data_IF_355940206489
#
_entry.id   IF_355940206489
#
_cell.length_a   1.000
_cell.length_b   1.000
_cell.length_c   1.000
_cell.angle_alpha   90.00
_cell.angle_beta   90.00
_cell.angle_gamma   90.00
#
_symmetry.space_group_name_H-M   'P 1'
#
loop_
_entity.id
_entity.type
_entity.pdbx_description
1 polymer ?
#
# COMPACT_ATOMS: atom_id res chain seq x y z
N UNK A 1 3.33 -1.64 -30.96
CA UNK A 1 2.83 -1.47 -32.27
C UNK A 1 1.24 -1.22 -30.86
N UNK A 2 0.74 -0.20 -31.42
CA UNK A 2 -0.91 -0.27 -30.80
C UNK A 2 -1.45 -0.86 -31.47
N UNK A 3 -2.35 -2.06 -30.50
CA UNK A 3 -2.88 -2.72 -30.98
C UNK A 3 -3.95 -3.74 -30.26
N UNK A 4 -4.75 -3.15 -29.54
CA UNK A 4 -6.01 -3.84 -29.28
C UNK A 4 -7.34 -2.62 -28.53
N UNK A 5 -8.20 -2.46 -29.73
CA UNK A 5 -9.67 -1.90 -29.00
C UNK A 5 -10.31 -3.19 -28.38
N UNK A 6 -10.32 -3.49 -27.71
CA UNK A 6 -11.03 -4.08 -26.62
C UNK A 6 -11.80 -3.08 -25.83
N UNK A 7 -12.79 -3.52 -25.01
CA UNK A 7 -13.16 -2.74 -24.13
C UNK A 7 -12.47 -2.60 -22.56
N UNK A 8 -11.52 -2.19 -22.57
CA UNK A 8 -10.90 -2.30 -20.99
C UNK A 8 -11.98 -2.47 -20.01
N UNK A 9 -11.71 -3.09 -18.92
CA UNK A 9 -12.51 -3.06 -17.65
C UNK A 9 -12.01 -2.94 -16.43
N UNK A 10 -12.75 -3.02 -15.65
CA UNK A 10 -11.83 -3.14 -13.69
C UNK A 10 -12.29 -4.25 -13.56
N UNK A 11 -11.06 -4.99 -12.98
CA UNK A 11 -11.18 -6.25 -12.36
C UNK A 11 -10.45 -5.99 -10.97
N UNK A 12 -11.38 -7.02 -9.99
CA UNK A 12 -10.95 -7.03 -8.77
C UNK A 12 -10.65 -8.60 -8.71
N UNK A 13 -9.38 -8.27 -8.13
CA UNK A 13 -9.27 -10.33 -7.47
C UNK A 13 -9.18 -9.81 -5.76
N UNK A 14 -9.85 -10.98 -5.17
CA UNK A 14 -10.09 -11.14 -3.63
C UNK A 14 -9.30 -11.89 -3.27
N UNK A 15 -7.48 -11.62 -2.98
CA UNK A 15 -6.83 -12.60 -2.56
C UNK A 15 -6.91 -13.13 -0.80
N UNK A 16 -6.95 -14.08 -0.08
CA UNK A 16 -7.15 -14.52 1.19
C UNK A 16 -6.38 -15.13 1.71
N UNK A 17 -5.85 -14.94 2.68
CA UNK A 17 -5.37 -16.13 3.91
C UNK A 17 -6.60 -16.30 5.29
N UNK A 18 -6.40 -17.82 5.25
CA UNK A 18 -7.52 -17.78 6.64
C UNK A 18 -6.87 -18.79 7.63
N UNK A 19 -6.49 -18.54 8.90
CA UNK A 19 -5.90 -19.32 10.22
C UNK A 19 -7.09 -20.57 10.19
N UNK A 20 -7.49 -21.48 9.72
CA UNK A 20 -8.42 -22.47 9.98
C UNK A 20 -8.79 -23.41 8.87
N UNK A 21 -9.49 -24.21 8.91
CA UNK A 21 -10.19 -24.96 7.54
C UNK A 21 -10.97 -24.25 7.30
N UNK A 22 -11.63 -24.52 5.87
CA UNK A 22 -12.30 -23.75 4.53
C UNK A 22 -13.64 -24.20 5.43
N UNK A 23 -13.96 -25.28 5.88
CA UNK A 23 -15.63 -25.37 6.03
C UNK A 23 -16.17 -24.09 7.50
N UNK A 24 -15.28 -23.78 8.07
CA UNK A 24 -15.21 -22.38 8.72
C UNK A 24 -15.10 -21.17 8.25
N UNK A 25 -14.29 -20.96 7.22
CA UNK A 25 -14.23 -20.23 6.43
C UNK A 25 -15.17 -19.65 5.89
N UNK A 26 -16.14 -20.27 5.10
CA UNK A 26 -17.25 -20.78 4.47
C UNK A 26 -18.57 -20.19 5.26
N UNK A 27 -18.49 -20.87 6.57
CA UNK A 27 -19.72 -19.84 7.59
C UNK A 27 -19.07 -18.84 7.77
N UNK A 28 -18.09 -18.31 7.97
CA UNK A 28 -17.42 -16.76 8.37
C UNK A 28 -18.02 -16.01 6.66
N UNK A 29 -17.56 -16.80 5.91
CA UNK A 29 -17.85 -15.98 4.77
C UNK A 29 -19.70 -15.72 4.11
N UNK A 30 -20.40 -16.54 4.11
CA UNK A 30 -22.00 -16.93 4.19
C UNK A 30 -22.61 -15.69 5.17
N UNK A 31 -21.76 -15.59 6.61
CA UNK A 31 -22.32 -14.59 7.46
C UNK A 31 -21.96 -13.28 7.07
N UNK A 32 -20.88 -12.54 6.50
CA UNK A 32 -20.58 -11.82 6.69
C UNK A 32 -19.55 -10.89 5.26
N UNK A 33 -19.73 -11.63 4.33
CA UNK A 33 -19.47 -11.11 3.31
C UNK A 33 -19.74 -12.56 1.92
N UNK A 34 -21.27 -12.32 1.82
CA UNK A 34 -21.85 -13.40 1.14
C UNK A 34 -21.81 -12.95 -0.38
N UNK A 35 -21.91 -11.82 -0.82
CA UNK A 35 -21.86 -10.77 -1.85
C UNK A 35 -20.76 -11.67 -2.78
N UNK A 36 -19.16 -11.33 -1.90
CA UNK A 36 -18.30 -12.05 -3.00
C UNK A 36 -18.27 -13.69 -3.94
N UNK A 37 -19.85 -14.31 -2.98
CA UNK A 37 -20.14 -15.49 -3.89
C UNK A 37 -18.73 -16.53 -3.56
N UNK A 38 -18.05 -16.74 -2.60
CA UNK A 38 -16.68 -17.41 -2.28
C UNK A 38 -17.85 -19.06 -2.40
N UNK A 39 -17.30 -20.01 -2.97
CA UNK A 39 -17.33 -21.46 -3.03
C UNK A 39 -16.20 -22.01 -2.69
N UNK A 40 -16.88 -23.30 -1.65
CA UNK A 40 -15.77 -24.67 -1.82
C UNK A 40 -14.97 -24.63 -2.52
N UNK A 41 -15.33 -24.62 -3.85
CA UNK A 41 -14.04 -25.01 -5.04
C UNK A 41 -13.04 -23.67 -5.26
N UNK A 42 -12.95 -22.66 -4.81
CA UNK A 42 -12.22 -21.62 -4.41
C UNK A 42 -11.26 -21.62 -3.29
N UNK A 43 -11.62 -22.37 -2.52
CA UNK A 43 -11.09 -22.45 -1.20
C UNK A 43 -9.30 -24.05 -1.27
N UNK A 44 -8.19 -23.40 -1.18
CA UNK A 44 -7.67 -24.05 -1.45
C UNK A 44 -6.31 -24.20 0.06
N UNK A 45 -6.81 -25.11 0.78
CA UNK A 45 -6.44 -26.02 2.17
C UNK A 45 -4.75 -26.23 1.83
N UNK A 46 -3.74 -25.70 2.14
CA UNK A 46 -2.14 -25.81 2.45
C UNK A 46 -1.74 -25.49 3.80
N UNK A 47 -0.26 -26.24 4.32
CA UNK A 47 0.26 -25.70 5.17
C UNK A 47 0.64 -24.01 5.18
N UNK A 48 1.48 -23.03 5.70
CA UNK A 48 1.21 -22.31 6.31
C UNK A 48 2.27 -21.35 5.54
N UNK A 49 3.43 -22.17 5.09
CA UNK A 49 4.67 -21.62 4.03
C UNK A 49 3.87 -21.75 2.94
N UNK A 50 3.37 -22.64 2.80
CA UNK A 50 2.55 -23.05 0.98
C UNK A 50 1.81 -21.99 0.43
N UNK A 51 0.82 -20.98 1.87
CA UNK A 51 -0.14 -20.13 1.43
C UNK A 51 0.95 -18.53 1.56
N UNK A 52 2.36 -19.20 2.51
CA UNK A 52 3.01 -17.51 2.33
C UNK A 52 3.78 -17.49 0.82
N UNK A 53 3.96 -18.91 0.05
CA UNK A 53 4.60 -18.63 -1.92
C UNK A 53 2.60 -18.48 -2.33
N UNK A 54 1.37 -18.50 -2.05
CA UNK A 54 0.81 -18.42 -2.93
C UNK A 54 0.11 -16.80 -3.06
N UNK A 55 0.13 -16.52 -1.56
CA UNK A 55 0.32 -14.92 -1.83
C UNK A 55 1.17 -13.85 -2.25
N UNK A 56 2.29 -14.30 -2.26
CA UNK A 56 3.50 -14.16 -3.11
C UNK A 56 3.23 -14.57 -4.21
N UNK A 57 2.65 -15.11 -5.23
CA UNK A 57 2.71 -15.43 -6.41
C UNK A 57 3.38 -16.38 -7.16
N UNK A 58 3.92 -17.14 -6.48
CA UNK A 58 4.68 -18.64 -7.02
C UNK A 58 3.86 -19.54 -7.61
N UNK A 59 4.38 -19.97 -8.91
CA UNK A 59 3.67 -21.43 -8.92
C UNK A 59 3.56 -22.27 -8.14
N UNK A 60 2.31 -23.07 -8.28
CA UNK A 60 2.17 -24.17 -7.09
C UNK A 60 2.69 -25.46 -6.90
N UNK A 61 3.40 -25.50 -8.00
CA UNK A 61 5.02 -26.42 -8.23
C UNK A 61 5.80 -25.81 -7.46
N UNK A 62 5.96 -24.75 -7.06
CA UNK A 62 7.30 -24.24 -6.40
C UNK A 62 7.37 -25.13 -5.06
N UNK A 63 8.74 -25.15 -4.86
CA UNK A 63 9.49 -25.93 -3.45
C UNK A 63 9.49 -24.92 -2.48
N UNK A 64 9.37 -24.90 -0.99
CA UNK A 64 9.81 -23.63 0.22
C UNK A 64 10.83 -23.17 -0.24
N UNK A 65 12.17 -24.00 -0.48
CA UNK A 65 13.63 -23.81 -1.10
C UNK A 65 13.79 -22.70 -1.74
N UNK A 66 12.65 -22.56 -2.87
CA UNK A 66 13.07 -20.84 -3.76
C UNK A 66 12.62 -19.90 -2.94
N UNK A 67 12.21 -19.98 -1.75
CA UNK A 67 12.10 -18.94 -0.95
C UNK A 67 13.54 -18.19 -0.49
N UNK A 68 14.64 -19.34 -0.34
CA UNK A 68 16.02 -18.95 -0.28
C UNK A 68 17.01 -18.38 -1.34
N UNK A 69 16.54 -18.41 -2.40
CA UNK A 69 17.16 -17.82 -3.51
C UNK A 69 17.09 -16.48 -3.45
N UNK A 70 15.69 -15.40 -2.57
CA UNK A 70 16.54 -14.37 -2.11
C UNK A 70 15.97 -13.09 -3.59
N UNK A 71 15.47 -13.51 -4.34
CA UNK A 71 15.00 -13.02 -5.52
C UNK A 71 13.81 -13.08 -5.79
N UNK A 72 13.65 -11.35 -6.14
CA UNK A 72 12.21 -11.34 -6.84
C UNK A 72 11.89 -11.92 -8.08
N UNK A 73 10.49 -12.09 -8.24
CA UNK A 73 10.19 -12.79 -9.43
C UNK A 73 9.97 -12.00 -10.98
N UNK A 74 9.69 -10.73 -10.69
CA UNK A 74 10.24 -10.14 -11.71
C UNK A 74 10.83 -8.70 -11.44
N UNK A 75 10.96 -7.89 -12.23
CA UNK A 75 11.17 -6.55 -12.12
C UNK A 75 10.93 -5.77 -13.64
N UNK A 76 10.24 -4.18 -12.74
CA UNK A 76 9.76 -3.15 -13.54
C UNK A 76 9.87 -2.05 -13.24
N UNK A 77 9.73 -0.23 -13.99
CA UNK A 77 9.60 0.51 -13.51
C UNK A 77 8.75 0.56 -12.76
N UNK A 78 8.57 1.60 -11.74
CA UNK A 78 7.02 1.55 -11.23
C UNK A 78 7.23 3.25 -10.51
N UNK A 79 5.77 3.66 -10.19
CA UNK A 79 5.70 4.88 -9.37
C UNK A 79 4.78 4.70 -8.31
N UNK A 80 5.02 4.73 -6.87
CA UNK A 80 4.42 3.65 -5.86
C UNK A 80 4.02 5.24 -4.97
N UNK A 81 2.34 4.85 -4.62
CA UNK A 81 1.96 6.13 -3.45
C UNK A 81 0.78 4.82 -2.67
N UNK A 82 0.82 5.78 -1.35
CA UNK A 82 -0.02 4.81 0.07
C UNK A 82 -0.91 5.58 0.33
N UNK A 83 -2.37 5.66 0.98
CA UNK A 83 -2.98 6.13 1.49
C UNK A 83 -3.53 4.90 2.84
N UNK A 84 -4.66 5.60 3.62
CA UNK A 84 -5.10 5.19 4.77
C UNK A 84 -6.82 5.66 4.23
N UNK A 85 -7.50 4.57 4.86
CA UNK A 85 -8.80 4.67 4.73
C UNK A 85 -9.45 4.72 6.33
N UNK A 86 -10.49 5.77 6.05
CA UNK A 86 -11.03 5.48 7.88
C UNK A 86 -12.70 5.67 7.30
N UNK A 87 -13.34 5.91 6.70
CA UNK A 87 -14.49 5.73 6.45
C UNK A 87 -14.92 5.31 4.96
N UNK A 88 -15.52 4.19 4.60
CA UNK A 88 -16.16 4.02 3.11
C UNK A 88 -16.01 4.30 2.20
N UNK A 89 -15.13 4.67 0.70
CA UNK A 89 -14.81 5.36 0.36
C UNK A 89 -16.74 4.82 -0.86
N UNK A 90 -17.34 6.07 -1.35
CA UNK A 90 -19.00 5.68 -1.75
C UNK A 90 -18.55 5.39 -3.56
N UNK A 91 -19.27 4.93 -3.55
CA UNK A 91 -19.75 4.20 -4.75
C UNK A 91 -19.50 5.07 -6.35
N UNK A 92 -19.30 6.50 -5.96
CA UNK A 92 -19.14 7.53 -7.22
C UNK A 92 -18.03 7.16 -6.94
N UNK A 93 -16.98 7.78 -5.48
CA UNK A 93 -15.68 7.64 -5.44
C UNK A 93 -14.90 6.51 -6.22
N UNK A 94 -15.70 5.42 -6.20
CA UNK A 94 -15.04 4.15 -7.11
C UNK A 94 -15.02 4.42 -8.13
N UNK A 95 -16.44 4.70 -8.59
CA UNK A 95 -16.82 4.83 -10.61
C UNK A 95 -15.54 5.95 -10.78
N UNK A 96 -15.51 7.05 -10.41
CA UNK A 96 -13.94 8.19 -10.90
C UNK A 96 -12.90 7.73 -10.71
N UNK A 97 -12.43 6.79 -9.34
CA UNK A 97 -11.27 6.27 -9.62
C UNK A 97 -11.25 5.13 -10.86
N UNK A 98 -12.16 4.09 -10.84
CA UNK A 98 -12.35 3.50 -12.39
C UNK A 98 -11.96 4.18 -13.58
N UNK A 99 -12.50 5.31 -13.96
CA UNK A 99 -12.57 6.15 -14.76
C UNK A 99 -10.99 6.28 -15.00
N UNK A 100 -10.31 6.64 -14.10
CA UNK A 100 -8.71 6.72 -14.04
C UNK A 100 -8.08 5.77 -14.18
N UNK A 101 -8.03 4.80 -14.01
CA UNK A 101 -7.44 3.42 -14.21
C UNK A 101 -7.69 3.07 -15.37
N UNK A 102 -8.68 3.04 -16.27
CA UNK A 102 -9.16 2.54 -17.56
C UNK A 102 -8.01 4.06 -18.85
N UNK A 103 -7.41 4.87 -18.00
CA UNK A 103 -6.62 5.97 -18.72
C UNK A 103 -5.13 5.38 -18.86
N UNK A 104 -4.57 4.56 -17.33
CA UNK A 104 -3.37 4.51 -17.28
C UNK A 104 -3.23 2.93 -18.09
N UNK A 105 -1.76 2.74 -18.53
CA UNK A 105 -1.44 1.63 -19.36
C UNK A 105 -1.47 0.49 -18.59
N UNK A 106 -0.67 0.31 -17.30
CA UNK A 106 -0.70 -0.09 -16.12
C UNK A 106 -0.67 -0.13 -14.79
N UNK A 107 -2.24 -0.12 -14.22
CA UNK A 107 -2.19 0.52 -13.41
C UNK A 107 -2.74 -0.28 -12.18
N UNK A 108 -2.54 0.10 -10.95
CA UNK A 108 -2.40 -1.77 -9.93
C UNK A 108 -2.85 -0.85 -8.35
N UNK A 109 -3.81 -0.88 -7.78
CA UNK A 109 -4.07 -0.92 -6.42
C UNK A 109 -4.28 -1.89 -5.54
N UNK A 110 -3.77 -2.02 -4.78
CA UNK A 110 -4.08 -2.84 -3.46
C UNK A 110 -4.08 -2.43 -2.16
N UNK A 111 -5.34 -2.83 -1.71
CA UNK A 111 -5.99 -2.84 -0.66
C UNK A 111 -6.13 -3.72 0.44
N UNK A 112 -5.61 -3.95 1.64
CA UNK A 112 -4.96 -4.15 2.65
C UNK A 112 -5.64 -4.05 4.39
N UNK A 113 -7.00 -4.84 4.32
CA UNK A 113 -7.65 -4.78 5.64
C UNK A 113 -6.92 -4.24 6.82
N UNK A 114 -7.63 -3.59 7.93
CA UNK A 114 -6.70 -3.22 8.78
C UNK A 114 -7.76 -3.78 10.12
N UNK A 115 -8.00 -3.32 11.32
CA UNK A 115 -8.61 -4.00 12.19
C UNK A 115 -7.87 -4.48 13.23
N UNK A 116 -8.91 -5.66 13.95
CA UNK A 116 -8.24 -7.36 14.59
C UNK A 116 -7.53 -6.42 15.17
N UNK A 117 -5.95 -7.23 15.57
CA UNK A 117 -4.67 -6.43 16.06
C UNK A 117 -4.42 -5.10 16.33
N UNK A 118 -4.57 -4.98 14.83
CA UNK A 118 -3.78 -3.44 14.79
C UNK A 118 -4.69 -2.53 15.29
N UNK A 119 -6.11 -2.74 15.60
CA UNK A 119 -6.45 -1.61 16.35
C UNK A 119 -6.91 -1.80 17.69
N UNK A 120 -5.96 -2.95 18.09
CA UNK A 120 -5.53 -2.67 19.84
C UNK A 120 -4.02 -2.69 20.25
N UNK A 121 -3.35 -2.12 19.36
CA UNK A 121 -2.11 -1.69 19.46
C UNK A 121 -2.27 -0.33 19.32
N UNK A 122 -1.38 0.30 20.52
CA UNK A 122 -1.22 2.18 20.80
C UNK A 122 -0.79 2.65 19.38
N UNK A 123 -1.22 3.67 19.04
CA UNK A 123 -0.30 4.64 17.78
C UNK A 123 1.05 4.55 18.62
N UNK A 124 1.01 5.15 19.79
CA UNK A 124 2.67 5.44 20.14
C UNK A 124 3.34 4.67 20.83
N UNK A 125 2.93 2.63 20.85
CA UNK A 125 3.22 1.76 20.76
C UNK A 125 4.96 1.90 20.88
N UNK A 126 4.91 2.05 18.91
CA UNK A 126 6.18 2.00 17.76
C UNK A 126 5.86 3.43 17.19
N UNK A 127 6.98 3.12 16.06
CA UNK A 127 7.09 4.67 14.95
C UNK A 127 5.90 4.50 14.30
N UNK A 128 5.47 3.04 14.13
CA UNK A 128 4.08 2.99 13.29
C UNK A 128 2.97 3.59 14.13
N UNK A 129 1.87 4.89 13.47
CA UNK A 129 0.96 5.06 14.41
C UNK A 129 -0.44 4.89 13.77
N UNK A 130 -0.64 3.65 12.46
CA UNK A 130 -1.44 3.58 11.35
C UNK A 130 -2.64 2.26 12.08
N UNK A 131 -3.20 2.60 13.57
CA UNK A 131 -3.99 1.57 13.59
C UNK A 131 -5.44 1.67 14.17
N UNK A 132 -5.84 2.24 15.41
CA UNK A 132 -7.52 1.90 15.66
C UNK A 132 -7.69 3.37 14.73
N UNK A 133 -8.98 3.02 14.10
CA UNK A 133 -9.67 3.78 13.18
C UNK A 133 -9.03 3.93 11.50
N UNK A 134 -8.49 2.87 11.58
CA UNK A 134 -8.06 2.75 10.31
C UNK A 134 -8.45 1.22 9.69
N UNK A 135 -9.64 1.39 8.79
CA UNK A 135 -10.32 0.31 7.52
C UNK A 135 -9.08 -0.55 6.73
N UNK A 136 -8.45 0.17 5.97
CA UNK A 136 -7.47 -0.35 5.00
C UNK A 136 -6.39 0.45 4.60
N UNK A 137 -5.47 -0.35 4.48
CA UNK A 137 -4.40 0.52 3.80
C UNK A 137 -4.34 0.48 2.42
N UNK A 138 -4.35 1.39 1.49
CA UNK A 138 -4.18 1.56 -0.13
C UNK A 138 -2.72 1.31 -0.65
N UNK A 139 -2.28 0.52 -1.80
CA UNK A 139 -1.03 0.72 -2.14
C UNK A 139 -1.42 0.87 -3.71
N UNK A 140 -1.11 2.48 -4.07
CA UNK A 140 -0.97 2.80 -5.44
C UNK A 140 0.17 2.23 -6.38
N UNK A 141 0.14 1.89 -7.46
CA UNK A 141 1.15 1.56 -8.24
C UNK A 141 0.67 2.17 -9.89
N UNK A 142 1.86 2.62 -10.81
CA UNK A 142 1.33 2.54 -12.13
C UNK A 142 2.83 1.75 -12.58
N UNK A 143 3.00 1.09 -13.43
CA UNK A 143 4.01 0.23 -13.60
C UNK A 143 4.43 0.58 -15.05
N UNK A 144 5.64 0.29 -15.80
CA UNK A 144 6.01 0.61 -17.15
C UNK A 144 7.20 -0.50 -17.44
N UNK A 145 7.60 -0.53 -18.36
CA UNK A 145 8.85 -1.30 -19.01
C UNK A 145 9.62 -0.46 -19.99
N UNK A 146 9.43 0.15 -20.69
CA UNK A 146 9.95 1.47 -21.59
C UNK A 146 10.89 2.38 -20.91
N UNK A 147 11.38 2.31 -19.64
CA UNK A 147 12.11 3.13 -18.95
C UNK A 147 11.73 4.62 -18.97
N UNK A 148 12.63 5.09 -19.56
CA UNK A 148 12.56 6.49 -19.39
C UNK A 148 11.35 7.68 -20.24
N UNK A 149 11.14 6.53 -21.69
CA UNK A 149 10.25 7.07 -22.76
C UNK A 149 9.05 7.06 -22.11
N UNK A 150 8.34 6.96 -21.40
CA UNK A 150 6.93 7.05 -20.92
C UNK A 150 6.32 7.53 -19.54
N UNK A 151 7.88 7.47 -18.79
CA UNK A 151 7.74 7.92 -17.16
C UNK A 151 6.80 9.00 -16.66
N UNK A 152 7.03 10.22 -17.25
CA UNK A 152 6.97 11.53 -17.33
C UNK A 152 5.03 11.39 -16.28
N UNK A 153 4.62 10.41 -18.21
CA UNK A 153 3.37 10.27 -18.43
C UNK A 153 2.52 9.46 -16.87
N UNK A 154 3.30 8.44 -16.77
CA UNK A 154 2.80 7.45 -15.89
C UNK A 154 2.71 8.24 -13.98
N UNK A 155 3.82 8.89 -14.02
CA UNK A 155 4.00 10.01 -12.78
C UNK A 155 3.22 11.12 -12.43
N UNK A 156 2.68 11.30 -14.20
CA UNK A 156 2.07 12.58 -13.69
C UNK A 156 0.37 12.19 -13.44
N UNK A 157 0.04 10.89 -14.38
CA UNK A 157 -1.72 10.15 -13.96
C UNK A 157 -1.08 9.62 -12.38
N UNK A 158 -0.37 9.27 -11.89
CA UNK A 158 -0.43 8.66 -10.59
C UNK A 158 -0.67 10.10 -9.46
N UNK A 159 -0.19 11.14 -9.50
CA UNK A 159 -0.38 12.38 -9.30
C UNK A 159 -1.38 12.95 -9.08
N UNK A 160 -2.13 13.10 -10.22
CA UNK A 160 -3.61 13.42 -10.90
C UNK A 160 -5.12 12.12 -10.03
N UNK A 161 -4.14 11.27 -10.08
CA UNK A 161 -4.99 10.16 -9.63
C UNK A 161 -4.92 10.68 -8.10
N UNK A 162 -3.82 10.50 -7.35
CA UNK A 162 -3.30 10.83 -6.08
C UNK A 162 -4.78 11.95 -5.47
N UNK A 163 -4.12 13.37 -6.43
CA UNK A 163 -4.92 13.88 -6.34
C UNK A 163 -6.69 13.86 -5.82
N UNK A 164 -7.22 13.13 -6.97
CA UNK A 164 -9.08 12.70 -6.83
C UNK A 164 -9.00 12.22 -5.76
N UNK A 165 -8.16 11.16 -4.88
CA UNK A 165 -8.83 10.81 -4.07
C UNK A 165 -8.48 11.40 -2.53
N UNK A 166 -7.39 12.65 -2.27
CA UNK A 166 -7.58 13.28 -1.22
C UNK A 166 -8.74 13.42 -0.46
N UNK A 167 -9.81 13.54 -0.91
CA UNK A 167 -11.46 13.88 -0.94
C UNK A 167 -11.97 12.00 0.73
N UNK A 168 -11.34 11.25 -0.28
CA UNK A 168 -12.24 9.62 0.37
C UNK A 168 -11.30 9.16 1.24
N UNK A 169 -9.90 9.89 1.51
CA UNK A 169 -8.74 9.35 2.05
C UNK A 169 -8.43 9.67 3.83
N UNK A 170 -7.98 9.51 4.70
CA UNK A 170 -7.13 10.12 5.83
C UNK A 170 -6.55 11.77 5.39
N UNK A 171 -7.47 12.50 6.30
CA UNK A 171 -6.93 14.06 6.11
C UNK A 171 -6.18 14.56 7.87
N UNK A 172 -5.40 15.46 8.13
CA UNK A 172 -4.81 15.51 8.49
C UNK A 172 -4.40 15.13 10.05
N UNK A 173 -3.00 14.69 9.23
CA UNK A 173 -2.12 14.57 8.19
C UNK A 173 -2.93 13.31 7.38
N UNK A 174 -2.85 13.97 5.78
CA UNK A 174 -3.01 12.45 4.86
C UNK A 174 -1.96 11.21 4.75
N UNK A 175 -2.57 10.19 5.70
CA UNK A 175 -1.10 9.29 6.81
C UNK A 175 -0.79 8.54 5.05
N UNK A 176 0.71 8.50 5.33
CA UNK A 176 1.42 7.46 4.27
C UNK A 176 2.37 6.79 4.88
N UNK A 177 2.80 5.74 4.02
CA UNK A 177 3.42 4.38 5.35
C UNK A 177 5.01 4.61 4.48
N UNK A 178 5.47 4.53 5.49
CA UNK A 178 7.07 4.68 5.15
C UNK A 178 8.01 3.84 3.95
N UNK A 179 7.67 2.84 4.06
CA UNK A 179 8.21 1.74 3.36
C UNK A 179 7.73 1.31 2.23
N UNK A 180 6.89 2.75 1.65
CA UNK A 180 6.09 2.78 0.80
C UNK A 180 6.87 4.22 0.24
N UNK A 181 8.38 4.38 -0.20
CA UNK A 181 8.68 5.83 -0.27
C UNK A 181 8.06 6.76 -1.34
N UNK A 182 7.91 7.62 -0.66
CA UNK A 182 7.06 8.50 -1.67
C UNK A 182 7.60 10.59 -1.76
N UNK A 183 9.22 10.90 -2.52
CA UNK A 183 9.48 12.07 -2.28
C UNK A 183 8.56 13.30 -2.80
N UNK A 184 7.65 12.83 -3.40
CA UNK A 184 6.43 13.67 -3.51
C UNK A 184 5.81 14.69 -2.22
N UNK A 185 5.95 13.91 -1.07
CA UNK A 185 5.35 14.21 -0.38
C UNK A 185 6.80 15.15 0.75
N UNK A 186 7.63 15.34 -0.09
CA UNK A 186 8.45 16.11 1.01
C UNK A 186 10.01 15.69 1.18
N UNK A 187 11.05 16.63 1.04
CA UNK A 187 12.42 15.95 1.49
C UNK A 187 13.25 17.13 2.20
N UNK A 188 14.36 16.70 3.00
CA UNK A 188 14.69 17.62 3.77
C UNK A 188 15.66 18.72 3.08
N UNK A 189 15.99 18.43 1.63
CA UNK A 189 16.71 19.25 1.20
C UNK A 189 15.82 20.46 0.10
N UNK A 190 14.38 20.14 0.66
CA UNK A 190 13.43 20.82 0.09
C UNK A 190 12.85 21.74 0.50
N UNK A 191 11.90 22.78 0.33
CA UNK A 191 11.30 23.88 0.65
C UNK A 191 10.17 23.47 2.17
N UNK A 192 9.94 22.02 1.75
CA UNK A 192 8.73 21.45 2.71
C UNK A 192 9.60 21.14 3.93
N UNK A 193 8.86 21.86 5.42
CA UNK A 193 9.27 21.32 6.48
C UNK A 193 9.24 19.89 6.50
N UNK A 194 9.92 19.59 7.49
CA UNK A 194 10.18 17.98 7.78
C UNK A 194 9.07 17.01 8.25
N UNK A 195 8.11 18.10 9.53
CA UNK A 195 7.23 17.99 10.25
C UNK A 195 6.10 18.04 9.36
N UNK A 196 5.93 17.56 7.64
CA UNK A 196 4.74 17.83 7.18
C UNK A 196 4.83 16.68 6.62
N UNK A 197 5.79 15.79 5.56
CA UNK A 197 5.68 14.82 5.52
C UNK A 197 5.92 13.65 6.82
N UNK A 198 6.82 14.42 7.68
CA UNK A 198 6.80 13.23 8.99
C UNK A 198 5.90 12.80 9.76
N UNK A 199 4.71 14.11 9.75
CA UNK A 199 3.55 13.46 10.31
C UNK A 199 2.73 12.95 9.30
N UNK A 200 2.37 12.51 8.17
CA UNK A 200 2.24 11.48 7.16
C UNK A 200 2.15 10.56 7.73
N UNK A 201 3.76 9.85 7.39
CA UNK A 201 4.64 9.01 7.92
C UNK A 201 3.97 8.36 9.53
N UNK A 202 4.23 9.42 10.09
CA UNK A 202 4.91 8.85 12.08
C UNK A 202 3.91 9.38 12.63
N UNK A 203 2.65 10.52 12.09
CA UNK A 203 1.43 11.18 12.99
C UNK A 203 2.89 11.83 14.09
N UNK A 204 1.68 11.76 15.13
CA UNK A 204 2.70 12.16 16.64
C UNK A 204 3.63 11.94 16.84
N UNK A 205 3.87 10.68 16.50
CA UNK A 205 5.64 10.12 16.72
C UNK A 205 6.64 10.85 16.64
N UNK A 206 6.63 11.28 15.29
CA UNK A 206 7.57 12.19 14.76
C UNK A 206 8.49 13.05 15.46
N UNK A 207 7.79 13.48 16.24
CA UNK A 207 9.15 14.39 17.27
C UNK A 207 10.20 13.96 18.12
N UNK A 208 9.11 12.53 18.67
CA UNK A 208 10.31 11.43 19.13
C UNK A 208 10.89 11.00 18.72
N UNK A 209 10.90 10.57 17.75
CA UNK A 209 11.88 10.22 16.36
C UNK A 209 13.16 11.01 16.36
N UNK A 210 12.56 12.17 16.39
CA UNK A 210 13.59 13.81 15.93
C UNK A 210 14.43 13.67 16.75
N UNK A 211 13.87 13.78 18.52
CA UNK A 211 14.45 13.65 19.40
C UNK A 211 15.84 12.23 19.52
N UNK A 212 15.02 11.55 19.49
CA UNK A 212 15.72 10.18 19.77
C UNK A 212 17.12 10.51 18.54
N UNK A 213 16.83 10.64 17.28
CA UNK A 213 18.19 11.13 16.12
C UNK A 213 19.21 11.94 16.46
N UNK A 214 18.72 12.99 17.02
CA UNK A 214 19.37 14.02 17.51
C UNK A 214 20.61 13.20 18.47
N UNK A 215 20.06 12.65 19.68
CA UNK A 215 20.98 11.91 20.32
C UNK A 215 21.56 11.08 19.88
N UNK A 216 21.02 10.06 18.89
CA UNK A 216 22.04 9.02 18.61
C UNK A 216 22.98 8.92 18.03
N UNK A 217 22.51 9.94 16.80
CA UNK A 217 23.64 10.29 15.54
C UNK A 217 23.47 11.69 15.22
N UNK A 218 24.19 12.50 15.85
CA UNK A 218 24.00 13.82 16.15
C UNK A 218 24.50 14.93 15.09
N UNK A 219 25.51 14.21 14.63
CA UNK A 219 26.61 14.54 12.99
C UNK A 219 25.58 13.77 11.85
N UNK A 220 24.52 13.37 11.88
CA UNK A 220 23.60 13.06 10.76
C UNK A 220 24.35 12.23 10.07
N UNK A 221 25.06 11.53 10.26
CA UNK A 221 25.43 10.73 9.22
C UNK A 221 24.81 9.55 8.72
N UNK A 222 23.91 8.68 9.53
CA UNK A 222 22.77 8.31 8.47
C UNK A 222 21.56 9.10 8.03
N UNK A 223 22.04 9.30 6.95
CA UNK A 223 21.01 10.39 6.23
C UNK A 223 20.61 10.08 4.54
N UNK A 224 19.47 10.50 4.19
CA UNK A 224 18.74 10.36 2.90
C UNK A 224 17.64 11.46 2.91
N UNK A 225 16.92 11.30 1.62
CA UNK A 225 16.03 12.68 1.23
C UNK A 225 15.12 12.72 2.42
N UNK A 226 14.57 11.76 3.14
CA UNK A 226 13.65 11.62 4.17
C UNK A 226 13.68 11.08 5.16
N UNK A 227 14.98 11.14 5.45
CA UNK A 227 15.93 10.79 6.77
C UNK A 227 15.01 11.39 8.03
N UNK A 228 14.96 10.76 9.51
CA UNK A 228 14.67 11.56 10.38
C UNK A 228 15.36 12.70 10.63
N UNK A 229 15.47 14.00 10.81
CA UNK A 229 16.18 15.22 10.82
C UNK A 229 17.02 15.15 12.12
N UNK A 230 18.30 15.17 12.54
CA UNK A 230 18.60 15.52 14.26
C UNK A 230 17.85 16.90 14.90
N UNK A 231 17.38 17.66 14.28
CA UNK A 231 16.51 18.98 14.99
C UNK A 231 15.44 19.09 14.04
N UNK A 232 14.21 19.90 14.42
CA UNK A 232 13.09 20.20 13.73
C UNK A 232 13.84 22.03 14.03
N UNK A 233 13.21 23.02 12.47
CA UNK A 233 12.81 24.13 13.10
C UNK A 233 11.73 25.08 12.32
#
# INVERSE_FOLDING_TARGET
PAGKTGNRTISTSYQGQFLGDSNRLMQVMQKSFPELGLTKKDCIEMSWIKSVMYIAGFPNSAPPEALLAGKSLFKNHFKAKSDFVEEPIPVEGLEGLWKKLLKEDSPLTIWNPYGGMMSRISESETPFPHRKGTLFKIQWLSTWSDGKASEARHIEWMRDMYSYMEQYVSKKPRRAYVNYRDLDLGVNEGESDAREWGAKYFKGNFERLVKIKGEFDPENFFRHEQSIPTKIG
#
